data_IF_542727768954
#
_entry.id   IF_542727768954
#
_cell.length_a   1.000
_cell.length_b   1.000
_cell.length_c   1.000
_cell.angle_alpha   90.00
_cell.angle_beta   90.00
_cell.angle_gamma   90.00
#
_symmetry.space_group_name_H-M   'P 1'
#
loop_
_entity.id
_entity.type
_entity.pdbx_description
1 polymer ?
#
# COMPACT_ATOMS: atom_id res chain seq x y z
N UNK A 1 -10.76 -26.20 32.40
CA UNK A 1 -10.65 -24.98 32.86
C UNK A 1 -9.28 -24.07 32.86
N UNK A 2 -9.29 -23.52 31.96
CA UNK A 2 -8.18 -22.67 31.39
C UNK A 2 -8.32 -20.82 31.66
N UNK A 3 -7.45 -20.56 32.78
CA UNK A 3 -7.72 -19.75 33.29
C UNK A 3 -6.41 -18.62 32.33
N UNK A 4 -7.54 -17.15 32.41
CA UNK A 4 -7.24 -15.67 31.59
C UNK A 4 -7.77 -16.08 29.92
N UNK A 5 -8.72 -15.07 29.61
CA UNK A 5 -9.31 -14.83 28.53
C UNK A 5 -8.68 -14.10 27.58
N UNK A 6 -7.13 -14.75 27.09
CA UNK A 6 -6.29 -14.02 26.00
C UNK A 6 -7.18 -15.15 24.92
N UNK A 7 -8.00 -14.45 23.62
CA UNK A 7 -8.31 -15.28 23.01
C UNK A 7 -6.95 -15.46 21.58
N UNK A 8 -6.05 -16.78 21.62
CA UNK A 8 -4.78 -16.48 21.03
C UNK A 8 -5.35 -16.44 19.64
N UNK A 9 -5.33 -14.93 19.31
CA UNK A 9 -5.88 -14.83 17.62
C UNK A 9 -4.41 -15.74 16.72
N UNK A 10 -5.06 -16.79 16.49
CA UNK A 10 -4.65 -17.73 15.34
C UNK A 10 -3.73 -17.05 14.19
N UNK A 11 -2.57 -16.79 14.08
CA UNK A 11 -1.65 -16.41 12.72
C UNK A 11 -1.57 -17.18 11.39
N UNK A 12 -3.23 -16.58 10.76
CA UNK A 12 -2.78 -17.01 9.26
C UNK A 12 -2.77 -16.83 7.92
N UNK A 13 -2.60 -15.71 8.19
CA UNK A 13 -1.82 -14.59 6.83
C UNK A 13 -0.50 -14.28 7.07
N UNK A 14 0.19 -14.61 5.59
CA UNK A 14 0.13 -14.81 4.53
C UNK A 14 0.18 -16.55 5.25
N UNK A 15 -0.37 -17.25 3.85
CA UNK A 15 -0.68 -19.14 4.24
C UNK A 15 0.77 -19.96 4.21
N UNK A 16 2.20 -18.57 3.29
CA UNK A 16 2.88 -19.55 3.55
C UNK A 16 4.22 -19.12 4.64
N UNK A 17 3.82 -18.05 5.06
CA UNK A 17 4.43 -17.41 6.75
C UNK A 17 2.94 -16.95 7.11
N UNK A 18 2.86 -17.52 8.32
CA UNK A 18 1.69 -17.23 8.97
C UNK A 18 2.32 -16.24 10.04
N UNK A 19 2.23 -14.85 10.01
CA UNK A 19 2.77 -13.65 10.31
C UNK A 19 2.12 -12.58 11.77
N UNK A 20 0.58 -12.76 10.26
CA UNK A 20 -0.53 -11.65 11.00
C UNK A 20 -1.75 -13.19 11.42
N UNK A 21 -2.89 -12.34 12.38
CA UNK A 21 -3.79 -12.93 12.39
C UNK A 21 -5.01 -12.07 11.47
N UNK A 22 -5.27 -13.03 10.62
CA UNK A 22 -6.52 -12.36 9.33
C UNK A 22 -7.59 -13.05 9.16
N UNK A 23 -8.79 -12.83 9.79
CA UNK A 23 -10.03 -13.55 9.77
C UNK A 23 -11.08 -12.40 9.53
N UNK A 24 -10.93 -11.77 8.66
CA UNK A 24 -12.63 -10.68 7.96
C UNK A 24 -13.70 -11.42 8.66
N UNK A 25 -14.09 -12.68 8.10
CA UNK A 25 -15.07 -13.75 7.58
C UNK A 25 -15.52 -13.89 9.08
N UNK A 26 -15.11 -13.89 9.90
CA UNK A 26 -15.37 -14.12 11.89
C UNK A 26 -15.63 -12.34 12.43
N UNK A 27 -14.56 -12.18 12.48
CA UNK A 27 -14.27 -10.77 13.01
C UNK A 27 -15.25 -9.35 13.06
N UNK A 28 -15.34 -9.48 11.90
CA UNK A 28 -16.01 -8.00 10.79
C UNK A 28 -17.62 -8.75 11.11
N UNK A 29 -18.48 -7.72 11.15
CA UNK A 29 -19.62 -7.43 11.11
C UNK A 29 -19.76 -7.99 9.36
N UNK A 30 -20.87 -8.68 8.72
CA UNK A 30 -21.07 -8.96 7.56
C UNK A 30 -21.51 -7.61 6.84
N UNK A 31 -22.13 -6.68 7.14
CA UNK A 31 -22.07 -5.35 6.04
C UNK A 31 -20.90 -4.85 6.11
N UNK A 32 -19.91 -4.94 6.69
CA UNK A 32 -18.68 -4.48 6.84
C UNK A 32 -17.51 -5.24 5.75
N UNK A 33 -18.00 -6.34 5.81
CA UNK A 33 -16.97 -7.14 5.04
C UNK A 33 -16.15 -6.45 3.90
N UNK A 34 -17.26 -6.31 2.64
CA UNK A 34 -16.79 -5.44 1.26
C UNK A 34 -16.04 -4.27 1.54
N UNK A 35 -15.92 -3.52 2.72
CA UNK A 35 -15.04 -2.60 3.08
C UNK A 35 -13.45 -3.21 3.39
N UNK A 36 -13.22 -4.03 4.23
CA UNK A 36 -12.44 -4.61 5.16
C UNK A 36 -11.59 -5.38 3.69
N UNK A 37 -12.05 -6.36 2.95
CA UNK A 37 -11.48 -6.94 1.85
C UNK A 37 -11.20 -5.89 0.44
N UNK A 38 -11.59 -4.54 0.79
CA UNK A 38 -11.31 -3.69 -0.41
C UNK A 38 -9.87 -3.01 0.21
N UNK A 39 -9.78 -2.47 1.24
CA UNK A 39 -8.81 -2.31 2.08
C UNK A 39 -7.84 -2.73 2.48
N UNK A 40 -7.91 -4.17 2.55
CA UNK A 40 -7.20 -5.34 1.87
C UNK A 40 -6.42 -5.33 0.85
N UNK A 41 -7.20 -5.58 0.00
CA UNK A 41 -6.64 -5.15 -1.55
C UNK A 41 -5.37 -4.25 -1.65
N UNK A 42 -6.51 -2.65 -1.48
CA UNK A 42 -5.46 -1.80 -1.04
C UNK A 42 -3.92 -2.31 -0.82
N UNK A 43 -4.11 -2.24 0.18
CA UNK A 43 -2.93 -2.90 1.49
C UNK A 43 -1.92 -3.99 0.24
N UNK A 44 -2.58 -5.03 -0.35
CA UNK A 44 -1.74 -5.55 -0.91
C UNK A 44 -1.32 -5.12 -2.37
N UNK A 45 -2.24 -4.33 -3.07
CA UNK A 45 -1.90 -3.18 -4.06
C UNK A 45 -0.38 -2.53 -4.09
N UNK A 46 -0.49 -1.47 -2.76
CA UNK A 46 1.06 -1.16 -2.54
C UNK A 46 2.12 -2.16 -2.48
N UNK A 47 1.72 -3.24 -1.77
CA UNK A 47 3.27 -4.16 -1.84
C UNK A 47 3.53 -4.68 -3.63
N UNK A 48 2.64 -4.45 -3.85
CA UNK A 48 2.64 -5.23 -5.67
C UNK A 48 3.27 -3.61 -5.92
N UNK A 49 2.93 -2.50 -5.89
CA UNK A 49 3.42 -1.53 -6.76
C UNK A 49 4.88 -1.22 -6.35
N UNK A 50 5.16 -1.15 -5.03
CA UNK A 50 6.39 -1.55 -4.37
C UNK A 50 7.55 -2.20 -4.97
N UNK A 51 7.00 -3.86 -5.03
CA UNK A 51 7.66 -4.79 -5.29
C UNK A 51 8.56 -4.73 -7.22
N UNK A 52 7.05 -3.93 -8.22
CA UNK A 52 7.22 -3.81 -9.31
C UNK A 52 8.64 -2.40 -9.70
N UNK A 53 8.31 -1.78 -8.42
CA UNK A 53 9.44 -0.74 -8.10
C UNK A 53 10.86 -1.22 -8.44
N UNK A 54 10.88 -2.06 -7.24
CA UNK A 54 12.31 -2.34 -6.80
C UNK A 54 12.29 -3.41 -8.02
N UNK A 55 11.95 -3.98 -8.93
CA UNK A 55 12.12 -4.68 -10.36
C UNK A 55 12.12 -3.96 -11.25
N UNK A 56 11.69 -3.13 -11.84
CA UNK A 56 11.88 -2.17 -12.67
C UNK A 56 12.89 -0.99 -12.81
N UNK A 57 13.50 -0.61 -11.33
CA UNK A 57 14.88 0.44 -10.89
C UNK A 57 15.65 -0.78 -10.85
N UNK A 58 15.83 -2.22 -10.73
CA UNK A 58 16.76 -3.11 -10.78
C UNK A 58 17.07 -3.34 -11.85
N UNK A 59 16.67 -3.68 -13.13
CA UNK A 59 16.72 -3.47 -14.12
C UNK A 59 17.57 -2.28 -14.50
N UNK A 60 16.50 -1.10 -14.66
CA UNK A 60 17.51 0.29 -14.95
C UNK A 60 19.00 0.63 -14.53
N UNK A 61 18.97 0.13 -13.07
CA UNK A 61 20.51 0.19 -12.74
C UNK A 61 21.47 -0.94 -13.46
N UNK A 62 21.19 -2.30 -13.72
CA UNK A 62 22.05 -2.91 -14.16
C UNK A 62 22.16 -2.65 -15.94
N UNK A 63 21.67 -1.64 -16.34
CA UNK A 63 21.79 -0.59 -17.38
C UNK A 63 22.74 0.31 -17.28
N UNK A 64 22.57 1.04 -16.05
CA UNK A 64 22.86 2.59 -15.69
C UNK A 64 24.41 2.57 -14.79
N UNK A 65 24.59 1.45 -14.51
CA UNK A 65 25.58 1.04 -13.33
C UNK A 65 25.31 1.64 -11.83
N UNK A 66 23.97 2.21 -11.85
CA UNK A 66 23.73 3.16 -10.53
C UNK A 66 23.31 2.33 -9.09
N UNK A 67 23.66 1.48 -8.23
CA UNK A 67 23.10 0.88 -7.59
C UNK A 67 22.61 1.56 -6.49
N UNK A 68 22.78 3.04 -5.91
CA UNK A 68 21.87 3.76 -5.13
C UNK A 68 20.76 3.57 -5.73
N UNK A 69 19.96 4.01 -6.89
CA UNK A 69 18.91 3.95 -6.72
C UNK A 69 17.87 2.58 -6.52
N UNK A 70 18.91 1.41 -7.06
CA UNK A 70 18.14 0.09 -6.67
C UNK A 70 18.22 0.07 -5.32
N UNK A 71 19.27 0.77 -4.18
CA UNK A 71 19.18 0.40 -2.82
C UNK A 71 18.07 1.59 -2.64
N UNK A 72 18.10 2.64 -2.79
CA UNK A 72 17.09 3.65 -2.05
C UNK A 72 15.51 2.61 -2.58
N UNK A 73 15.14 1.97 -3.75
CA UNK A 73 13.87 1.40 -3.96
C UNK A 73 13.66 0.38 -3.21
N UNK A 74 14.88 -0.52 -2.73
CA UNK A 74 14.49 -1.61 -1.95
C UNK A 74 14.15 -0.58 -0.32
N UNK A 75 14.78 0.85 0.06
CA UNK A 75 14.03 1.00 1.31
C UNK A 75 12.63 0.92 1.47
N UNK A 76 12.37 1.72 0.20
CA UNK A 76 11.03 2.49 0.12
C UNK A 76 10.26 1.05 0.32
N UNK A 77 10.64 -0.05 -0.42
CA UNK A 77 9.92 -1.25 -0.02
C UNK A 77 9.75 -1.80 1.30
N UNK A 78 11.40 -2.04 1.89
CA UNK A 78 11.61 -2.28 3.22
C UNK A 78 11.00 -1.98 4.17
N UNK A 79 10.65 -0.36 3.89
CA UNK A 79 9.79 0.34 5.40
C UNK A 79 8.18 0.78 4.67
N UNK A 80 8.10 0.97 3.45
CA UNK A 80 6.80 0.93 3.17
C UNK A 80 5.67 0.32 3.22
N UNK A 81 6.41 -1.44 3.17
CA UNK A 81 5.27 -2.53 3.56
C UNK A 81 4.72 -3.10 5.12
N UNK A 82 5.54 -2.53 5.90
CA UNK A 82 5.22 -2.71 7.38
C UNK A 82 4.32 -1.34 7.67
N UNK A 83 5.31 -0.08 7.02
CA UNK A 83 4.25 0.64 7.62
C UNK A 83 2.94 1.32 7.27
N UNK A 84 2.96 1.07 5.55
CA UNK A 84 1.46 0.69 5.81
C UNK A 84 0.58 -0.40 6.36
N UNK A 85 0.90 -1.23 6.74
CA UNK A 85 0.28 -2.34 7.26
C UNK A 85 0.28 -1.63 8.76
N UNK A 86 1.31 -1.17 9.62
CA UNK A 86 0.81 -0.70 11.18
C UNK A 86 0.05 0.32 11.12
N UNK A 87 0.37 1.39 10.31
CA UNK A 87 -0.58 2.53 10.14
C UNK A 87 -1.62 3.44 9.70
N UNK A 88 -2.11 2.11 8.74
CA UNK A 88 -3.98 2.28 8.33
C UNK A 88 -4.44 1.09 8.30
N UNK A 89 -3.68 -0.05 7.90
CA UNK A 89 -4.51 -1.52 7.96
C UNK A 89 -4.81 -1.84 9.27
N UNK A 90 -4.14 -1.68 10.27
CA UNK A 90 -4.05 -2.29 11.56
C UNK A 90 -5.32 -1.74 12.13
N UNK A 91 -5.03 -0.25 12.33
CA UNK A 91 -5.84 0.45 12.98
C UNK A 91 -7.32 0.40 12.16
N UNK A 92 -7.45 0.26 11.04
CA UNK A 92 -8.96 -0.07 10.16
C UNK A 92 -9.64 -1.24 10.59
N UNK A 93 -8.74 -2.08 11.06
CA UNK A 93 -9.41 -3.15 11.09
C UNK A 93 -9.43 -3.29 12.62
N UNK A 94 -8.97 -2.71 13.55
CA UNK A 94 -9.27 -2.71 14.73
C UNK A 94 -10.57 -1.68 15.14
N UNK A 95 -10.74 -0.76 14.18
CA UNK A 95 -11.81 0.39 14.34
C UNK A 95 -13.11 -0.43 13.61
N UNK A 96 -13.09 -1.36 12.59
CA UNK A 96 -14.40 -2.01 12.40
C UNK A 96 -14.85 -3.20 13.37
N UNK A 97 -13.61 -3.94 14.54
CA UNK A 97 -14.26 -4.30 15.18
C UNK A 97 -14.53 -3.81 16.85
N UNK A 98 -14.21 -2.77 16.49
CA UNK A 98 -14.32 -1.82 18.44
C UNK A 98 -15.26 -0.58 18.60
N UNK A 99 -15.33 -0.48 17.20
CA UNK A 99 -15.92 1.02 16.52
C UNK A 99 -15.99 2.14 17.52
N UNK A 100 -14.01 2.25 17.70
CA UNK A 100 -13.57 3.49 18.50
C UNK A 100 -13.19 4.49 17.02
N UNK A 101 -14.14 5.62 17.47
CA UNK A 101 -13.93 6.60 16.85
C UNK A 101 -12.25 7.19 16.74
N UNK A 102 -11.62 7.22 18.08
CA UNK A 102 -10.47 7.65 17.71
C UNK A 102 -9.43 7.12 16.67
N UNK A 103 -9.89 5.52 16.54
CA UNK A 103 -8.99 4.56 15.63
C UNK A 103 -9.71 4.95 14.62
N UNK A 104 -10.97 4.97 14.07
CA UNK A 104 -11.34 5.97 12.56
C UNK A 104 -10.44 7.14 12.35
N UNK A 105 -10.18 7.79 13.22
CA UNK A 105 -9.44 9.21 12.56
C UNK A 105 -8.23 9.09 12.49
N UNK A 106 -7.40 8.05 13.33
CA UNK A 106 -6.13 7.42 13.22
C UNK A 106 -5.86 6.87 11.17
N UNK A 107 -6.82 5.71 11.10
CA UNK A 107 -6.92 5.73 9.88
C UNK A 107 -7.24 7.03 8.74
N UNK A 108 -8.18 7.64 8.49
CA UNK A 108 -8.25 8.61 7.90
C UNK A 108 -6.84 9.68 7.71
N UNK A 109 -6.11 10.15 8.65
CA UNK A 109 -5.27 10.82 8.62
C UNK A 109 -3.81 9.65 8.02
N UNK A 110 -3.61 8.79 8.34
CA UNK A 110 -2.13 7.84 7.41
C UNK A 110 -2.81 7.41 6.40
N UNK A 111 -3.77 6.80 5.92
CA UNK A 111 -4.51 6.65 4.86
C UNK A 111 -4.87 7.95 3.73
N UNK A 112 -4.85 9.13 4.04
CA UNK A 112 -4.75 10.16 3.24
C UNK A 112 -3.34 10.27 3.21
N UNK A 113 -2.56 9.78 3.82
CA UNK A 113 -0.91 10.35 3.40
C UNK A 113 -0.37 8.98 2.58
N UNK A 114 -0.88 8.06 2.74
CA UNK A 114 -0.94 6.87 1.72
C UNK A 114 -1.42 7.44 0.27
N UNK A 115 -2.46 7.94 0.28
CA UNK A 115 -3.57 8.42 -1.07
C UNK A 115 -2.40 9.66 -1.68
N UNK A 116 -1.78 10.49 -0.86
CA UNK A 116 -0.95 11.51 -1.34
C UNK A 116 0.59 11.07 -1.64
N UNK A 117 0.94 10.15 -1.12
CA UNK A 117 1.99 8.97 -1.67
C UNK A 117 1.91 8.35 -2.60
N UNK A 118 0.63 7.95 -3.15
CA UNK A 118 0.18 7.18 -4.19
C UNK A 118 0.46 8.23 -5.90
N UNK A 119 -0.65 9.64 -5.43
CA UNK A 119 -0.47 10.40 -6.79
C UNK A 119 1.19 10.86 -6.72
N UNK A 120 2.25 11.47 -5.54
CA UNK A 120 3.40 11.67 -6.22
C UNK A 120 4.60 10.66 -6.24
N UNK A 121 3.88 9.24 -6.22
CA UNK A 121 4.87 8.22 -6.66
C UNK A 121 4.58 8.12 -8.50
N UNK A 122 3.43 8.47 -8.59
CA UNK A 122 2.17 8.31 -10.07
C UNK A 122 2.98 9.48 -10.50
N UNK A 123 3.56 10.46 -9.79
CA UNK A 123 3.92 11.53 -10.70
C UNK A 123 5.29 11.40 -11.17
N UNK A 124 6.06 11.36 -9.95
CA UNK A 124 7.63 11.27 -9.55
C UNK A 124 8.20 12.68 -9.75
N UNK A 125 7.62 13.38 -9.21
CA UNK A 125 8.09 14.91 -9.75
C UNK A 125 9.96 14.94 -9.27
N UNK A 126 11.03 15.47 -10.00
CA UNK A 126 12.52 14.86 -10.16
C UNK A 126 12.61 15.87 -8.96
N UNK A 127 12.15 17.05 -8.34
CA UNK A 127 12.55 18.02 -7.38
C UNK A 127 12.54 17.01 -5.89
N UNK A 128 11.30 15.84 -5.72
CA UNK A 128 11.24 15.05 -4.65
C UNK A 128 11.89 13.88 -4.29
N UNK A 129 12.13 13.43 -5.51
CA UNK A 129 12.67 12.66 -6.40
C UNK A 129 14.01 12.52 -6.65
N UNK A 130 15.23 12.71 -6.06
CA UNK A 130 16.44 12.75 -7.08
C UNK A 130 17.02 11.24 -7.46
N UNK A 131 16.43 11.16 -9.20
CA UNK A 131 16.69 10.06 -10.25
C UNK A 131 15.42 9.36 -10.22
N UNK A 132 15.89 7.87 -10.99
CA UNK A 132 14.78 7.35 -11.43
C UNK A 132 14.44 6.22 -10.30
N UNK A 133 14.42 6.46 -9.19
CA UNK A 133 13.96 6.17 -7.81
C UNK A 133 12.81 5.47 -8.04
N UNK A 134 11.25 5.99 -8.69
CA UNK A 134 10.15 5.78 -8.44
C UNK A 134 9.97 5.40 -10.08
N UNK A 135 8.76 4.48 -10.06
CA UNK A 135 8.25 4.39 -11.96
C UNK A 135 6.78 5.19 -12.15
N UNK A 136 7.10 7.00 -11.56
CA UNK A 136 6.58 7.64 -12.53
C UNK A 136 6.33 8.15 -13.53
N UNK A 137 5.18 8.88 -14.31
CA UNK A 137 5.02 8.66 -15.35
C UNK A 137 6.47 10.20 -16.09
N UNK A 138 6.55 10.82 -15.68
CA UNK A 138 8.01 11.71 -15.38
C UNK A 138 8.80 10.53 -15.96
N UNK A 139 9.55 9.90 -14.87
CA UNK A 139 10.61 9.25 -15.33
C UNK A 139 10.58 8.43 -16.29
N UNK A 140 9.18 7.57 -16.65
CA UNK A 140 9.09 6.55 -17.75
C UNK A 140 9.31 7.50 -19.25
N UNK A 141 8.86 8.68 -19.37
CA UNK A 141 8.96 9.54 -20.23
C UNK A 141 9.93 9.34 -20.67
N UNK A 142 11.08 10.23 -19.90
CA UNK A 142 12.40 10.28 -19.81
C UNK A 142 13.07 9.16 -20.29
N UNK A 143 12.87 7.91 -19.60
CA UNK A 143 13.78 6.62 -20.14
C UNK A 143 13.09 6.08 -21.16
N UNK A 144 11.86 6.80 -21.59
CA UNK A 144 11.54 5.86 -23.36
C UNK A 144 12.07 6.74 -24.27
N UNK A 145 12.71 7.39 -24.33
CA UNK A 145 13.75 8.54 -24.90
C UNK A 145 15.17 7.87 -25.11
N UNK A 146 15.48 6.89 -24.04
CA UNK A 146 16.85 6.55 -23.80
C UNK A 146 16.91 4.67 -24.20
N UNK A 147 15.92 3.99 -23.49
CA UNK A 147 15.96 2.47 -23.83
C UNK A 147 14.09 2.11 -23.65
N UNK A 148 13.10 1.66 -24.37
CA UNK A 148 12.21 1.44 -24.36
C UNK A 148 11.65 0.38 -23.83
N UNK A 149 12.80 -0.51 -23.78
CA UNK A 149 12.79 -1.86 -22.75
C UNK A 149 11.82 -1.56 -21.35
N UNK A 150 13.29 -0.70 -20.79
CA UNK A 150 12.90 0.28 -19.21
C UNK A 150 11.93 0.94 -19.19
N UNK A 151 11.89 1.79 -20.34
CA UNK A 151 10.48 2.90 -20.31
C UNK A 151 9.08 2.69 -20.19
N UNK A 152 8.91 0.81 -20.87
CA UNK A 152 7.51 -0.03 -20.84
C UNK A 152 7.83 -0.25 -19.28
N UNK A 153 8.46 -1.06 -18.48
CA UNK A 153 8.67 -1.21 -17.46
C UNK A 153 8.35 0.15 -16.08
N UNK A 154 8.54 1.12 -16.79
CA UNK A 154 8.78 2.33 -15.54
C UNK A 154 6.72 2.57 -15.60
N UNK A 155 6.47 2.67 -17.39
CA UNK A 155 4.92 2.94 -17.51
C UNK A 155 4.03 1.88 -16.70
N UNK A 156 4.51 0.27 -16.48
CA UNK A 156 3.87 -0.18 -15.94
C UNK A 156 3.52 0.22 -14.62
N UNK A 157 4.65 0.46 -13.78
CA UNK A 157 4.27 1.32 -12.56
C UNK A 157 3.77 2.32 -12.14
N UNK A 158 4.18 3.18 -13.25
CA UNK A 158 2.69 4.08 -13.09
C UNK A 158 1.28 3.81 -13.47
N UNK A 159 1.43 2.97 -14.07
CA UNK A 159 -0.46 2.33 -14.28
C UNK A 159 -0.43 1.68 -12.57
N UNK A 160 0.43 0.82 -12.06
CA UNK A 160 0.16 0.13 -11.31
C UNK A 160 0.07 1.26 -9.65
N UNK A 161 0.51 2.41 -9.73
CA UNK A 161 0.66 3.24 -8.37
C UNK A 161 -0.97 4.29 -9.26
N UNK A 162 -1.42 4.35 -10.17
CA UNK A 162 -2.68 5.44 -10.76
C UNK A 162 -3.64 4.43 -10.07
N UNK A 163 -3.67 3.01 -10.68
CA UNK A 163 -4.84 1.84 -10.38
C UNK A 163 -4.94 2.07 -8.54
N UNK A 164 -3.84 1.64 -7.71
CA UNK A 164 -3.91 1.90 -6.24
C UNK A 164 -4.10 3.12 -5.52
N UNK A 165 -4.10 4.27 -6.56
CA UNK A 165 -4.30 5.84 -5.94
C UNK A 165 -5.89 5.57 -6.31
N UNK A 166 -6.61 4.85 -7.30
CA UNK A 166 -7.86 4.97 -7.72
C UNK A 166 -8.68 4.09 -6.35
N UNK A 167 -8.02 2.70 -6.19
CA UNK A 167 -8.84 2.14 -5.28
C UNK A 167 -8.63 2.60 -4.03
N UNK A 168 -7.31 3.39 -3.41
CA UNK A 168 -7.58 3.97 -2.05
C UNK A 168 -8.42 5.19 -1.97
N UNK A 169 -8.87 6.12 -3.44
CA UNK A 169 -10.16 7.09 -3.28
C UNK A 169 -11.45 6.12 -2.55
N UNK A 170 -11.50 5.04 -3.63
CA UNK A 170 -12.72 4.72 -3.24
C UNK A 170 -13.02 3.74 -2.06
N UNK A 171 -11.81 3.04 -1.01
CA UNK A 171 -11.99 2.86 -0.26
C UNK A 171 -12.02 4.12 1.21
N UNK A 172 -11.47 4.92 0.89
CA UNK A 172 -11.45 6.38 1.60
C UNK A 172 -13.06 6.80 1.54
N UNK A 173 -13.68 6.62 0.40
CA UNK A 173 -15.51 7.22 0.35
C UNK A 173 -15.69 6.19 1.33
N UNK A 174 -15.80 5.24 0.96
CA UNK A 174 -16.34 3.94 1.60
C UNK A 174 -16.85 4.08 3.09
N UNK A 175 -15.29 3.98 3.84
CA UNK A 175 -14.83 4.34 5.04
C UNK A 175 -15.24 5.52 5.62
N UNK A 176 -15.93 6.72 4.80
CA UNK A 176 -16.48 8.11 5.36
C UNK A 176 -17.72 8.02 5.12
N UNK A 177 -18.34 7.26 4.25
CA UNK A 177 -19.78 6.63 4.38
C UNK A 177 -20.46 5.94 5.39
N UNK A 178 -19.75 4.85 5.49
CA UNK A 178 -19.89 3.92 6.70
C UNK A 178 -19.64 4.96 8.19
N UNK A 179 -18.72 5.86 8.48
CA UNK A 179 -18.58 6.17 9.90
C UNK A 179 -19.40 7.27 10.10
N UNK A 180 -19.89 7.96 8.70
CA UNK A 180 -21.12 8.79 8.72
C UNK A 180 -22.84 8.06 9.08
N UNK A 181 -22.64 6.88 8.88
CA UNK A 181 -24.07 6.27 8.96
C UNK A 181 -24.20 5.47 10.27
N UNK A 182 -23.13 5.67 11.21
CA UNK A 182 -23.31 5.10 12.30
C UNK A 182 -23.41 6.38 13.32
N UNK A 183 -23.94 7.31 12.55
CA UNK A 183 -24.62 8.54 14.06
C UNK A 183 -26.35 8.29 13.77
#
# INVERSE_FOLDING_TARGET
MNRAGVTIEVKNWPPFFPVIHHDIANEIPTHAHQLQYSAFASWLGIVVCLSWNVFAVLVESIHGEDIVLFLLAIIYAAFGCPLSYILWYRPLYQAMRTDSVVTFAQFFVFYSVHVGFCVIAAIAPPIIFMGKTLTGILVAIEVLNTDMFVGVLYLIGFVLFTAEYLISIWVLERVCVYFRGHR
#
